data_IF_568856708488
#
_entry.id   IF_568856708488
#
_cell.length_a   1.000
_cell.length_b   1.000
_cell.length_c   1.000
_cell.angle_alpha   90.00
_cell.angle_beta   90.00
_cell.angle_gamma   90.00
#
_symmetry.space_group_name_H-M   'P 1'
#
loop_
_entity.id
_entity.type
_entity.pdbx_description
1 polymer ?
#
# COMPACT_ATOMS: atom_id res chain seq x y z
N UNK A 1 2.54 -17.81 6.82
CA UNK A 1 1.49 -17.27 7.06
C UNK A 1 2.12 -15.39 7.28
N UNK A 2 3.36 -15.37 7.41
CA UNK A 2 3.57 -14.11 7.18
C UNK A 2 3.11 -12.98 5.49
N UNK A 3 2.95 -13.98 4.62
CA UNK A 3 3.03 -13.11 3.30
C UNK A 3 1.35 -13.38 2.95
N UNK A 4 0.62 -14.12 3.90
CA UNK A 4 -0.73 -14.15 3.46
C UNK A 4 -1.77 -13.92 4.86
N UNK A 5 -1.22 -14.19 6.05
CA UNK A 5 -2.39 -14.28 7.18
C UNK A 5 -1.92 -12.30 8.13
N UNK A 6 -0.51 -11.97 7.72
CA UNK A 6 0.01 -11.41 8.61
C UNK A 6 -0.29 -9.77 7.83
N UNK A 7 -1.00 -8.87 8.16
CA UNK A 7 -0.99 -7.47 7.27
C UNK A 7 -0.71 -6.27 8.71
N UNK A 8 -0.27 -5.02 8.26
CA UNK A 8 0.33 -3.83 9.54
C UNK A 8 0.29 -2.75 8.18
N UNK A 9 -0.21 -1.85 8.58
CA UNK A 9 -0.62 -0.23 8.91
C UNK A 9 -0.09 0.65 9.37
N UNK A 10 0.75 1.83 9.56
CA UNK A 10 1.25 2.41 10.20
C UNK A 10 1.18 3.68 9.58
N UNK A 11 0.97 4.97 10.28
CA UNK A 11 1.01 6.36 9.97
C UNK A 11 2.66 6.85 9.39
N UNK A 12 3.43 6.14 10.18
CA UNK A 12 4.81 6.87 10.38
C UNK A 12 5.76 5.86 9.41
N UNK A 13 6.22 5.83 8.05
CA UNK A 13 7.01 5.36 7.65
C UNK A 13 8.03 4.06 8.26
N UNK A 14 9.15 4.75 9.50
CA UNK A 14 10.24 4.22 10.31
C UNK A 14 9.04 2.87 11.32
N UNK A 15 8.46 3.21 11.59
CA UNK A 15 7.23 2.47 12.47
C UNK A 15 7.39 0.99 11.60
N UNK A 16 6.71 1.43 10.90
CA UNK A 16 6.32 0.41 9.35
C UNK A 16 7.63 -0.19 9.22
N UNK A 17 8.60 0.03 8.99
CA UNK A 17 10.15 -0.50 8.53
C UNK A 17 10.25 -1.73 9.76
N UNK A 18 10.22 -0.73 11.23
CA UNK A 18 10.91 -1.76 12.27
C UNK A 18 9.92 -2.84 12.54
N UNK A 19 8.64 -2.76 12.11
CA UNK A 19 7.92 -3.80 12.32
C UNK A 19 7.77 -4.96 11.89
N UNK A 20 8.36 -4.37 10.56
CA UNK A 20 8.24 -5.70 9.51
C UNK A 20 9.91 -6.12 10.01
N UNK A 21 10.49 -5.09 10.48
CA UNK A 21 12.25 -5.72 10.99
C UNK A 21 11.87 -7.06 11.94
N UNK A 22 11.09 -6.21 12.99
CA UNK A 22 10.84 -7.22 14.16
C UNK A 22 10.06 -8.45 13.60
N UNK A 23 9.44 -8.47 12.80
CA UNK A 23 8.62 -9.53 12.12
C UNK A 23 9.41 -10.65 11.73
N UNK A 24 10.20 -10.15 11.20
CA UNK A 24 11.54 -11.24 10.38
C UNK A 24 12.53 -11.47 11.53
N UNK A 25 12.15 -10.80 12.18
CA UNK A 25 13.75 -11.41 13.13
C UNK A 25 13.06 -12.40 14.23
N UNK A 26 11.57 -12.49 14.32
CA UNK A 26 10.89 -13.25 15.33
C UNK A 26 10.73 -14.45 14.62
N UNK A 27 10.22 -14.63 13.37
CA UNK A 27 9.91 -15.71 12.15
C UNK A 27 11.13 -16.48 12.37
N UNK A 28 12.06 -15.49 11.99
CA UNK A 28 13.55 -15.97 11.99
C UNK A 28 14.22 -17.11 13.32
N UNK A 29 13.76 -16.69 14.18
CA UNK A 29 13.80 -17.47 15.65
C UNK A 29 13.52 -19.09 15.48
N UNK A 30 12.34 -18.54 14.72
CA UNK A 30 11.06 -20.39 14.60
C UNK A 30 11.99 -20.89 13.47
N UNK A 31 12.21 -20.36 12.28
CA UNK A 31 12.34 -21.26 10.82
C UNK A 31 13.77 -20.21 10.30
N UNK A 32 14.83 -20.55 10.94
CA UNK A 32 16.32 -19.97 10.34
C UNK A 32 16.53 -20.38 8.74
N UNK A 33 15.98 -20.99 7.72
CA UNK A 33 15.80 -21.20 6.41
C UNK A 33 14.83 -19.99 5.99
N UNK A 34 14.36 -18.94 6.60
CA UNK A 34 13.70 -17.98 6.13
C UNK A 34 14.22 -16.85 5.14
N UNK A 35 15.41 -16.52 5.40
CA UNK A 35 16.74 -16.23 4.43
C UNK A 35 16.98 -16.74 3.64
N UNK A 36 17.35 -18.01 3.72
CA UNK A 36 17.63 -19.15 2.87
C UNK A 36 17.41 -20.00 1.50
N UNK A 37 15.92 -19.27 1.67
CA UNK A 37 14.67 -19.80 0.62
C UNK A 37 15.23 -19.44 -0.82
N UNK A 38 15.24 -20.08 -1.71
CA UNK A 38 15.93 -19.91 -3.44
C UNK A 38 14.57 -20.19 -4.49
N UNK A 39 14.86 -19.44 -5.67
CA UNK A 39 13.58 -19.61 -6.03
C UNK A 39 14.26 -20.82 -7.62
N UNK A 40 13.72 -21.49 -8.41
CA UNK A 40 14.01 -22.72 -9.25
C UNK A 40 15.82 -21.89 -10.07
N UNK A 41 15.97 -20.48 -10.10
CA UNK A 41 16.91 -19.87 -10.62
C UNK A 41 18.18 -20.28 -9.45
N UNK A 42 17.69 -20.11 -8.22
CA UNK A 42 19.22 -20.15 -7.41
C UNK A 42 18.91 -18.94 -6.76
N UNK A 43 18.10 -17.85 -7.10
CA UNK A 43 18.26 -16.58 -6.37
C UNK A 43 17.71 -16.94 -4.80
N UNK A 44 18.19 -15.77 -4.17
CA UNK A 44 17.65 -15.82 -2.68
C UNK A 44 15.81 -15.05 -2.74
N UNK A 45 15.25 -15.35 -2.04
CA UNK A 45 13.51 -15.29 -1.84
C UNK A 45 13.43 -15.24 -0.49
N UNK A 46 13.58 -13.74 -0.09
CA UNK A 46 12.99 -13.31 1.24
C UNK A 46 11.57 -12.96 1.42
N UNK A 47 10.86 -13.45 2.53
CA UNK A 47 9.64 -13.52 2.30
C UNK A 47 9.20 -12.16 2.23
N UNK A 48 7.64 -11.92 1.56
CA UNK A 48 7.50 -10.50 1.21
C UNK A 48 6.13 -10.28 2.32
N UNK A 49 6.53 -9.22 3.02
CA UNK A 49 5.71 -8.92 4.10
C UNK A 49 5.21 -8.05 3.52
N UNK A 50 3.41 -7.65 4.49
CA UNK A 50 2.57 -7.46 4.12
C UNK A 50 2.36 -5.71 5.33
N UNK A 51 3.36 -5.15 5.56
CA UNK A 51 3.54 -4.17 6.43
C UNK A 51 3.84 -2.82 5.78
N UNK A 52 2.49 -1.98 5.90
CA UNK A 52 2.77 -0.71 4.94
C UNK A 52 2.84 0.15 5.77
N UNK A 53 3.65 1.49 5.39
CA UNK A 53 3.34 3.12 5.49
C UNK A 53 2.59 3.12 5.00
N UNK A 54 0.87 4.03 5.60
CA UNK A 54 0.28 4.93 4.60
C UNK A 54 0.90 6.30 4.23
N UNK A 55 0.48 6.13 2.88
CA UNK A 55 1.23 7.33 1.85
C UNK A 55 -0.01 8.57 1.59
N UNK A 56 0.18 9.82 1.82
CA UNK A 56 -0.53 10.60 1.60
C UNK A 56 -0.58 10.88 -0.69
N UNK A 57 -1.46 11.42 -1.03
CA UNK A 57 -1.18 11.05 -2.39
C UNK A 57 -1.32 13.04 -2.78
N UNK A 58 -0.93 13.38 -1.60
CA UNK A 58 -0.59 15.08 -1.64
C UNK A 58 0.27 15.58 -3.02
N UNK A 59 0.22 16.17 -3.67
CA UNK A 59 0.68 16.86 -4.89
C UNK A 59 0.76 15.83 -6.26
N UNK A 60 0.17 15.12 -6.24
CA UNK A 60 -0.09 13.74 -7.11
C UNK A 60 -1.57 14.64 -8.24
N UNK A 61 -0.58 15.20 -9.41
CA UNK A 61 -1.87 15.54 -10.44
C UNK A 61 -2.99 14.32 -11.26
N UNK A 62 -4.31 14.48 -10.80
CA UNK A 62 -4.69 13.69 -11.37
C UNK A 62 -4.91 13.96 -13.02
N UNK A 63 -4.69 14.83 -13.36
CA UNK A 63 -4.85 15.26 -15.18
C UNK A 63 -3.60 14.39 -15.92
N UNK A 64 -2.25 14.57 -15.10
CA UNK A 64 -1.12 14.05 -15.41
C UNK A 64 -1.28 12.39 -15.44
N UNK A 65 -1.83 11.88 -14.26
CA UNK A 65 -1.91 10.97 -14.09
C UNK A 65 -2.77 9.74 -15.12
N UNK A 66 -3.66 10.71 -15.38
CA UNK A 66 -4.99 10.23 -16.02
C UNK A 66 -4.44 10.20 -17.86
N UNK A 67 -3.50 11.58 -18.49
CA UNK A 67 -2.79 11.32 -19.41
C UNK A 67 -2.20 10.00 -20.00
N UNK A 68 -1.39 9.96 -18.95
CA UNK A 68 0.03 8.96 -19.28
C UNK A 68 -0.31 7.58 -18.60
N UNK A 69 -1.49 7.08 -18.15
CA UNK A 69 -1.98 6.22 -18.13
C UNK A 69 -3.71 5.69 -18.86
N UNK A 70 -3.69 6.70 -19.54
CA UNK A 70 -5.03 6.22 -20.73
C UNK A 70 -5.00 5.22 -21.37
N UNK A 71 -3.38 5.27 -22.12
CA UNK A 71 -3.35 3.77 -22.80
C UNK A 71 -3.55 2.97 -22.69
N UNK A 72 -3.17 2.32 -21.40
CA UNK A 72 -3.41 1.31 -20.55
C UNK A 72 -5.15 1.59 -19.98
N UNK A 73 -5.67 1.80 -20.46
CA UNK A 73 -7.44 2.05 -20.05
C UNK A 73 -7.33 2.09 -18.33
N UNK A 74 -7.05 2.78 -17.70
CA UNK A 74 -6.89 2.87 -16.15
C UNK A 74 -8.07 4.21 -16.34
N UNK A 75 -8.85 4.35 -15.51
CA UNK A 75 -9.96 4.96 -15.84
C UNK A 75 -9.30 6.31 -14.84
N UNK A 76 -9.99 7.63 -15.54
CA UNK A 76 -9.52 8.44 -14.92
C UNK A 76 -10.41 8.79 -13.28
N UNK A 77 -11.78 8.40 -13.21
CA UNK A 77 -12.67 8.35 -12.15
C UNK A 77 -12.03 7.55 -10.82
N UNK A 78 -11.44 6.41 -11.52
CA UNK A 78 -10.59 5.66 -10.44
C UNK A 78 -9.35 6.00 -10.53
N UNK A 79 -8.78 7.03 -10.45
CA UNK A 79 -7.20 7.68 -10.33
C UNK A 79 -7.54 9.25 -8.92
N UNK A 80 -8.98 9.63 -9.94
CA UNK A 80 -9.45 10.35 -8.89
C UNK A 80 -9.82 10.13 -7.41
N UNK A 81 -10.63 8.93 -7.40
CA UNK A 81 -10.86 8.31 -6.09
C UNK A 81 -10.02 7.92 -5.47
N UNK A 82 -8.94 7.25 -5.62
CA UNK A 82 -7.65 7.35 -5.07
C UNK A 82 -6.65 8.28 -4.08
N UNK A 83 -6.97 9.45 -5.35
CA UNK A 83 -6.42 10.44 -4.81
C UNK A 83 -6.96 11.03 -3.54
N UNK A 84 -8.06 11.33 -3.95
CA UNK A 84 -8.86 11.82 -3.15
C UNK A 84 -9.45 10.87 -1.71
N UNK A 85 -9.23 9.82 -1.99
CA UNK A 85 -9.37 8.92 -1.02
C UNK A 85 -7.85 9.00 0.35
N UNK A 86 -7.03 8.92 -0.31
CA UNK A 86 -5.25 9.59 0.43
C UNK A 86 -4.82 10.38 0.67
N UNK A 87 -5.25 11.82 0.01
CA UNK A 87 -4.94 12.95 0.33
C UNK A 87 -4.61 13.20 1.94
N UNK A 88 -5.17 13.10 2.80
CA UNK A 88 -4.98 13.01 4.31
C UNK A 88 -4.82 11.66 5.17
N UNK A 89 -4.42 10.84 4.20
CA UNK A 89 -4.41 9.32 4.74
C UNK A 89 -3.65 9.36 6.51
N UNK A 90 -2.39 10.40 6.70
CA UNK A 90 -1.75 10.21 7.91
C UNK A 90 -2.30 10.70 8.61
N UNK A 91 -3.65 11.81 8.07
CA UNK A 91 -4.46 11.93 9.47
C UNK A 91 -5.41 11.22 10.05
N UNK A 92 -6.35 10.61 8.82
CA UNK A 92 -7.54 9.79 9.19
C UNK A 92 -6.79 8.18 9.36
N UNK A 93 -5.89 7.72 8.87
CA UNK A 93 -5.13 6.39 8.91
C UNK A 93 -6.20 5.05 9.22
N UNK A 94 -6.83 4.70 9.91
CA UNK A 94 -7.69 3.27 10.39
C UNK A 94 -8.86 3.66 9.61
N UNK A 95 -9.12 5.45 9.56
CA UNK A 95 -10.97 5.60 9.66
C UNK A 95 -10.69 5.85 8.37
N UNK A 96 -10.02 5.64 7.05
CA UNK A 96 -9.99 5.73 5.90
C UNK A 96 -11.18 4.49 5.68
N UNK A 97 -12.10 5.14 4.88
CA UNK A 97 -12.90 4.60 3.91
C UNK A 97 -12.83 3.88 2.79
N UNK A 98 -12.76 3.60 1.60
CA UNK A 98 -12.32 2.53 0.68
C UNK A 98 -13.60 2.58 -0.38
N UNK A 99 -14.07 3.88 -0.99
CA UNK A 99 -15.72 3.77 -1.88
C UNK A 99 -15.52 2.40 -2.66
N UNK A 100 -17.19 2.12 -2.41
CA UNK A 100 -17.39 0.73 -3.08
C UNK A 100 -16.96 0.88 -4.63
N UNK A 101 -16.78 1.72 -5.90
CA UNK A 101 -16.63 1.88 -6.67
C UNK A 101 -15.16 1.81 -7.15
N UNK A 102 -14.16 1.73 -6.17
CA UNK A 102 -12.83 1.69 -6.29
C UNK A 102 -12.80 0.24 -6.43
N UNK A 103 -13.32 -0.09 -4.84
CA UNK A 103 -12.70 -1.64 -4.72
C UNK A 103 -13.17 -2.46 -5.56
N UNK A 104 -14.28 -2.32 -6.58
CA UNK A 104 -14.40 -3.60 -7.61
C UNK A 104 -12.91 -2.92 -8.51
N UNK A 105 -12.13 -2.24 -9.14
CA UNK A 105 -10.77 -2.06 -9.73
C UNK A 105 -9.67 -2.40 -9.02
N UNK A 106 -10.06 -2.32 -7.65
CA UNK A 106 -8.76 -2.56 -6.82
C UNK A 106 -8.10 -4.30 -7.02
N UNK A 107 -8.51 -4.84 -7.71
CA UNK A 107 -8.10 -6.35 -7.77
C UNK A 107 -7.41 -6.37 -9.44
N UNK A 108 -8.07 -5.54 -9.86
CA UNK A 108 -6.78 -5.58 -11.57
C UNK A 108 -6.01 -4.41 -11.36
N UNK A 109 -6.24 -3.71 -10.99
CA UNK A 109 -4.57 -2.58 -10.83
C UNK A 109 -3.64 -2.61 -10.66
N UNK A 110 -3.57 -3.22 -9.82
CA UNK A 110 -2.05 -3.99 -9.47
C UNK A 110 -1.04 -4.59 -10.81
N UNK A 111 -2.27 -5.23 -11.10
CA UNK A 111 -1.79 -6.28 -12.72
C UNK A 111 -1.50 -5.21 -13.38
N UNK A 112 -2.68 -4.06 -14.18
CA UNK A 112 -2.14 -3.03 -14.86
C UNK A 112 -0.87 -2.25 -15.06
N UNK A 113 -1.41 -1.98 -13.07
CA UNK A 113 0.64 -0.71 -13.39
C UNK A 113 1.49 -1.66 -13.19
N UNK A 114 1.22 -3.00 -13.28
CA UNK A 114 2.74 -3.69 -13.80
C UNK A 114 3.21 -4.14 -14.73
N UNK A 115 2.10 -4.14 -15.40
CA UNK A 115 2.08 -3.97 -17.25
C UNK A 115 2.64 -2.61 -17.71
N UNK A 116 2.28 -1.72 -16.93
CA UNK A 116 2.29 -0.54 -17.68
C UNK A 116 4.19 -0.03 -17.32
N UNK A 117 4.34 -0.36 -15.89
CA UNK A 117 6.23 -0.68 -15.93
C UNK A 117 6.77 -1.63 -16.71
N UNK A 118 6.37 -2.47 -17.30
CA UNK A 118 7.18 -3.01 -18.24
C UNK A 118 7.05 -2.42 -19.63
N UNK A 119 6.34 -1.35 -20.35
CA UNK A 119 6.21 -1.01 -20.98
C UNK A 119 7.21 -0.14 -22.12
N UNK A 120 8.17 0.06 -21.36
CA UNK A 120 9.17 1.09 -21.77
C UNK A 120 8.51 2.51 -21.92
N UNK A 121 7.34 3.02 -21.29
CA UNK A 121 7.21 4.56 -21.56
C UNK A 121 7.34 4.82 -19.75
N UNK A 122 8.48 5.79 -19.59
CA UNK A 122 9.00 6.51 -18.56
C UNK A 122 8.13 7.31 -18.04
N UNK A 123 7.20 8.09 -18.73
CA UNK A 123 5.95 8.71 -17.82
C UNK A 123 5.53 7.88 -17.06
N UNK A 124 4.65 6.93 -17.70
CA UNK A 124 3.70 5.94 -17.52
C UNK A 124 3.90 5.37 -15.98
N UNK A 125 5.53 4.77 -16.60
CA UNK A 125 6.20 4.59 -15.40
C UNK A 125 6.22 4.92 -13.96
N UNK A 126 6.29 6.11 -13.99
CA UNK A 126 6.35 7.08 -12.95
C UNK A 126 5.05 7.10 -12.68
N UNK A 127 4.25 7.22 -13.28
CA UNK A 127 3.30 7.49 -12.53
C UNK A 127 2.42 6.30 -12.36
N UNK A 128 2.57 5.13 -12.65
CA UNK A 128 2.59 3.65 -12.09
C UNK A 128 3.00 3.75 -10.56
N UNK A 129 4.46 4.34 -10.63
CA UNK A 129 5.33 4.12 -9.31
C UNK A 129 4.61 5.17 -8.20
N UNK A 130 4.18 6.36 -8.18
CA UNK A 130 2.83 6.83 -7.67
C UNK A 130 1.76 6.45 -7.34
N UNK A 131 0.61 5.52 -7.91
CA UNK A 131 -0.11 5.13 -7.61
C UNK A 131 -0.29 3.60 -7.19
N UNK A 132 1.24 3.24 -6.98
CA UNK A 132 1.09 1.40 -6.57
C UNK A 132 1.25 1.34 -5.12
N UNK A 133 1.90 2.67 -4.52
CA UNK A 133 1.72 2.82 -2.89
C UNK A 133 -0.06 2.70 -2.29
N UNK A 134 -0.72 3.80 -3.18
CA UNK A 134 -2.16 4.06 -3.00
C UNK A 134 -2.43 3.08 -3.27
N UNK A 135 -2.56 1.96 -4.39
CA UNK A 135 -3.37 1.20 -4.56
C UNK A 135 -3.23 -0.25 -3.70
N UNK A 136 -2.08 -0.57 -3.09
CA UNK A 136 -1.57 -1.55 -1.89
C UNK A 136 -2.23 -1.12 -0.80
N UNK A 137 -2.05 -0.02 -0.21
CA UNK A 137 -3.07 0.61 0.80
C UNK A 137 -4.19 -0.01 0.85
N UNK A 138 -4.85 1.21 -0.33
CA UNK A 138 -6.28 0.61 -0.81
C UNK A 138 -6.86 -0.67 -0.69
N UNK A 139 -5.77 -1.73 -1.29
CA UNK A 139 -6.74 -3.15 -0.90
C UNK A 139 -6.35 -4.16 0.57
N UNK A 140 -5.35 -3.42 1.28
CA UNK A 140 -5.36 -3.88 2.72
C UNK A 140 -6.25 -3.19 3.21
N UNK A 141 -6.99 -1.93 3.19
CA UNK A 141 -7.96 -1.17 3.93
C UNK A 141 -9.38 -2.02 3.53
N UNK A 142 -9.55 -2.47 2.17
CA UNK A 142 -10.58 -3.03 1.58
C UNK A 142 -10.16 -4.42 1.88
N UNK A 143 -9.78 -5.02 2.87
CA UNK A 143 -9.88 -6.42 3.36
C UNK A 143 -10.63 -6.44 4.44
N UNK A 144 -11.04 -7.64 4.52
CA UNK A 144 -12.15 -8.18 6.02
C UNK A 144 -10.87 -9.18 6.95
N UNK A 145 -11.13 -8.48 8.36
CA UNK A 145 -9.83 -9.30 9.16
C UNK A 145 -10.60 -10.29 9.84
N UNK A 146 -10.02 -11.37 10.46
CA UNK A 146 -10.60 -12.21 11.32
C UNK A 146 -10.31 -11.69 13.12
N UNK A 147 -9.01 -10.67 12.78
CA UNK A 147 -8.74 -10.14 14.03
C UNK A 147 -7.83 -8.86 13.75
N UNK A 148 -8.28 -7.70 14.69
CA UNK A 148 -7.49 -6.55 14.41
C UNK A 148 -6.95 -5.81 15.65
N UNK A 149 -5.81 -5.63 15.48
CA UNK A 149 -4.91 -5.30 16.83
C UNK A 149 -4.53 -3.97 16.64
N UNK A 150 -5.24 -2.87 17.51
CA UNK A 150 -4.77 -1.51 16.95
C UNK A 150 -4.24 -1.03 18.39
N UNK A 151 -3.11 -0.04 18.08
CA UNK A 151 -2.48 0.93 18.79
C UNK A 151 -2.58 2.26 18.82
N UNK A 152 -4.24 3.04 19.42
CA UNK A 152 -4.33 3.84 19.03
C UNK A 152 -3.53 5.23 19.73
N UNK A 153 -3.01 6.70 18.79
CA UNK A 153 -2.01 7.17 19.64
C UNK A 153 -2.76 7.65 21.18
N UNK A 154 -2.24 7.97 21.89
CA UNK A 154 -2.12 8.54 23.14
C UNK A 154 -2.21 9.69 23.49
N UNK A 155 -2.76 10.63 22.73
CA UNK A 155 -2.63 11.78 22.39
C UNK A 155 -4.05 12.99 23.15
N UNK A 156 -3.93 13.86 23.93
CA UNK A 156 -5.06 14.55 24.31
C UNK A 156 -5.63 15.12 22.99
N UNK A 157 -6.64 16.12 23.37
CA UNK A 157 -7.39 16.61 22.23
C UNK A 157 -6.82 17.84 21.86
N UNK A 158 -5.80 18.30 22.67
CA UNK A 158 -5.20 19.59 22.10
C UNK A 158 -4.15 19.22 20.84
N UNK A 159 -3.53 18.05 21.00
CA UNK A 159 -2.42 17.60 20.19
C UNK A 159 -3.04 16.90 18.66
N UNK A 160 -4.36 16.53 18.31
CA UNK A 160 -5.22 15.73 17.73
C UNK A 160 -5.45 17.33 16.35
N UNK A 161 -5.16 16.50 15.16
CA UNK A 161 -5.85 18.07 14.29
C UNK A 161 -6.68 17.97 14.06
N UNK A 162 -7.38 19.20 13.67
CA UNK A 162 -8.94 19.83 13.27
C UNK A 162 -9.66 18.79 12.48
N UNK A 163 -9.41 18.04 11.34
CA UNK A 163 -9.81 17.22 10.90
C UNK A 163 -9.90 15.87 11.27
N UNK A 164 -9.88 15.31 12.58
CA UNK A 164 -10.12 14.06 12.57
C UNK A 164 -11.73 14.52 13.95
#
# INVERSE_FOLDING_TARGET
>A
ILEKNLYGLDIDDRAAQMAGFAMLMKASADDRRLFTATDDAGNLQPPKLNVLSLQESKGLSVDELATHLAPFKVQRTTITALVETFEHAKTFGSLIQIPYALKTHLAVLPQVLALVKQSGDMYASAAADDLLPLVQQAQVLAMQFDAVVANPPYMSEKFMNCLV
#
